data_IF_126209981975
#
_entry.id   IF_126209981975
#
_cell.length_a   1.000
_cell.length_b   1.000
_cell.length_c   1.000
_cell.angle_alpha   90.00
_cell.angle_beta   90.00
_cell.angle_gamma   90.00
#
_symmetry.space_group_name_H-M   'P 1'
#
loop_
_entity.id
_entity.type
_entity.pdbx_description
1 polymer ?
#
# COMPACT_ATOMS: atom_id res chain seq x y z
N UNK A 1 -1.57 -28.30 -41.72
CA UNK A 1 -0.57 -28.71 -40.60
C UNK A 1 -0.78 -27.96 -39.29
N UNK A 2 -1.20 -28.44 -38.24
CA UNK A 2 -1.42 -27.61 -37.19
C UNK A 2 0.10 -27.70 -36.33
N UNK A 3 0.25 -26.24 -36.43
CA UNK A 3 2.02 -26.17 -35.83
C UNK A 3 1.65 -26.12 -33.68
N UNK A 4 1.98 -27.27 -33.20
CA UNK A 4 2.06 -27.35 -31.73
C UNK A 4 3.02 -26.23 -31.40
N UNK A 5 2.74 -25.51 -30.39
CA UNK A 5 3.39 -24.72 -29.70
C UNK A 5 4.15 -25.23 -28.73
N UNK A 6 5.81 -25.26 -28.42
CA UNK A 6 6.73 -25.69 -27.39
C UNK A 6 5.97 -25.47 -26.11
N UNK A 7 5.98 -26.40 -25.12
CA UNK A 7 5.71 -26.53 -24.10
C UNK A 7 6.52 -25.39 -23.15
N UNK A 8 7.41 -24.99 -23.71
CA UNK A 8 8.39 -24.05 -22.65
C UNK A 8 7.83 -22.69 -23.13
N UNK A 9 7.24 -21.86 -24.29
CA UNK A 9 6.76 -21.16 -24.94
C UNK A 9 5.54 -21.03 -24.12
N UNK A 10 4.52 -21.93 -24.10
CA UNK A 10 3.33 -22.11 -23.27
C UNK A 10 3.51 -21.40 -21.95
N UNK A 11 4.59 -22.26 -21.23
CA UNK A 11 4.82 -21.74 -19.97
C UNK A 11 5.33 -20.28 -19.64
N UNK A 12 6.00 -19.54 -20.72
CA UNK A 12 6.57 -18.36 -20.61
C UNK A 12 5.58 -17.14 -20.67
N UNK A 13 4.80 -17.43 -22.08
CA UNK A 13 3.03 -16.51 -21.80
C UNK A 13 2.23 -17.20 -20.58
N UNK A 14 2.56 -18.12 -19.85
CA UNK A 14 1.71 -17.60 -18.66
C UNK A 14 2.41 -16.55 -17.66
N UNK A 15 3.64 -16.25 -17.73
CA UNK A 15 4.52 -15.73 -17.16
C UNK A 15 4.97 -14.41 -17.04
N UNK A 16 4.33 -14.14 -18.40
CA UNK A 16 4.20 -12.85 -19.12
C UNK A 16 2.83 -12.43 -19.73
N UNK A 17 2.05 -12.08 -19.11
CA UNK A 17 0.91 -11.88 -19.43
C UNK A 17 0.76 -10.62 -20.61
N UNK A 18 1.35 -11.46 -22.00
CA UNK A 18 0.75 -11.18 -22.80
C UNK A 18 -0.23 -11.45 -24.22
N UNK A 19 -1.22 -10.49 -24.27
CA UNK A 19 -2.53 -10.89 -24.49
C UNK A 19 -2.30 -11.25 -26.16
N UNK A 20 -1.82 -12.73 -26.24
CA UNK A 20 -2.07 -13.35 -27.45
C UNK A 20 -3.89 -13.27 -28.20
N UNK A 21 -3.66 -12.50 -28.72
CA UNK A 21 -5.21 -12.76 -29.95
C UNK A 21 -5.76 -13.60 -30.10
N UNK A 22 -6.45 -14.08 -29.70
CA UNK A 22 -7.65 -15.61 -30.24
C UNK A 22 -7.99 -15.37 -31.11
N UNK A 23 -8.23 -15.78 -32.79
CA UNK A 23 -8.80 -15.54 -33.85
C UNK A 23 -10.39 -16.52 -33.71
N UNK A 24 -11.72 -15.81 -34.17
CA UNK A 24 -12.67 -15.88 -33.77
C UNK A 24 -13.56 -17.10 -34.35
N UNK A 25 -14.15 -17.84 -33.93
CA UNK A 25 -15.09 -18.73 -34.59
C UNK A 25 -16.30 -19.28 -33.65
N UNK A 26 -17.30 -18.89 -34.26
CA UNK A 26 -18.93 -19.07 -34.34
C UNK A 26 -19.25 -20.27 -33.58
N UNK A 27 -20.23 -20.18 -32.39
CA UNK A 27 -21.19 -21.23 -32.47
C UNK A 27 -22.53 -20.38 -31.27
N UNK A 28 -23.49 -20.96 -31.49
CA UNK A 28 -24.96 -20.58 -30.90
C UNK A 28 -24.62 -20.99 -29.78
N UNK A 29 -25.43 -20.95 -28.30
CA UNK A 29 -26.32 -21.30 -27.44
C UNK A 29 -27.08 -19.92 -26.46
N UNK A 30 -27.96 -20.00 -26.42
CA UNK A 30 -28.95 -19.61 -25.56
C UNK A 30 -29.07 -19.54 -23.66
N UNK A 31 -28.50 -19.18 -22.80
CA UNK A 31 -29.14 -18.95 -21.51
C UNK A 31 -28.95 -17.79 -20.83
N UNK A 32 -30.28 -16.56 -20.30
CA UNK A 32 -30.24 -15.71 -19.66
C UNK A 32 -30.25 -16.18 -17.74
N UNK A 33 -29.36 -14.68 -17.34
CA UNK A 33 -29.91 -13.92 -16.04
C UNK A 33 -29.20 -12.32 -15.79
N UNK A 34 -30.22 -11.54 -14.99
CA UNK A 34 -29.45 -10.69 -14.95
C UNK A 34 -28.79 -10.62 -13.97
N UNK A 35 -27.98 -9.89 -13.46
CA UNK A 35 -27.78 -8.62 -12.70
C UNK A 35 -27.12 -7.94 -12.73
N UNK A 36 -27.11 -6.39 -12.37
CA UNK A 36 -26.61 -4.89 -11.86
C UNK A 36 -25.21 -4.70 -11.89
N UNK A 37 -24.89 -4.10 -13.49
CA UNK A 37 -23.92 -2.62 -13.62
C UNK A 37 -24.00 -1.56 -13.52
N UNK A 38 -23.61 -0.77 -12.53
CA UNK A 38 -23.88 0.34 -12.12
C UNK A 38 -22.97 0.97 -13.32
N UNK A 39 -23.77 1.72 -14.00
CA UNK A 39 -23.32 2.37 -14.94
C UNK A 39 -23.12 3.95 -14.33
N UNK A 40 -21.86 4.54 -14.02
CA UNK A 40 -21.97 5.92 -14.09
C UNK A 40 -22.14 6.72 -15.50
N UNK A 41 -22.61 7.54 -15.31
CA UNK A 41 -23.08 8.53 -16.30
C UNK A 41 -22.89 9.76 -16.52
N UNK A 42 -21.61 9.86 -16.90
CA UNK A 42 -20.24 10.90 -16.84
C UNK A 42 -21.20 11.90 -18.19
N UNK A 43 -21.63 12.64 -18.03
CA UNK A 43 -22.72 13.71 -18.34
C UNK A 43 -21.38 14.92 -19.24
N UNK A 44 -21.14 14.15 -20.04
CA UNK A 44 -20.26 15.46 -21.27
C UNK A 44 -21.20 16.64 -21.58
N UNK A 45 -21.11 17.54 -21.18
CA UNK A 45 -21.85 18.94 -21.49
C UNK A 45 -20.84 19.73 -22.79
N UNK A 46 -21.22 18.86 -23.93
CA UNK A 46 -21.03 20.01 -25.10
C UNK A 46 -21.24 21.03 -25.26
N UNK A 47 -20.88 22.24 -25.38
CA UNK A 47 -21.35 23.65 -25.85
C UNK A 47 -21.15 23.52 -27.32
N UNK A 48 -21.96 23.57 -28.17
CA UNK A 48 -21.26 24.25 -29.20
C UNK A 48 -22.39 25.00 -29.54
N UNK A 49 -21.77 26.02 -30.39
CA UNK A 49 -22.71 27.39 -31.15
C UNK A 49 -23.01 27.46 -32.71
N UNK A 50 -23.93 27.44 -32.55
CA UNK A 50 -24.83 28.40 -33.64
C UNK A 50 -24.11 28.23 -34.99
N UNK A 51 -25.10 27.95 -35.70
CA UNK A 51 -25.77 28.28 -37.39
C UNK A 51 -27.42 27.87 -37.18
N UNK A 52 -28.15 28.67 -37.18
CA UNK A 52 -28.46 30.14 -37.99
C UNK A 52 -29.70 29.54 -39.13
N UNK A 53 -30.95 29.64 -39.19
CA UNK A 53 -32.14 29.78 -40.22
C UNK A 53 -33.23 29.39 -39.64
N UNK A 54 -34.36 30.51 -39.53
CA UNK A 54 -35.63 30.46 -39.73
C UNK A 54 -36.08 30.03 -38.90
N UNK A 55 -37.47 30.95 -38.15
CA UNK A 55 -38.33 30.63 -36.98
C UNK A 55 -39.08 31.98 -36.28
N UNK A 56 -39.91 32.02 -37.01
CA UNK A 56 -41.12 33.58 -36.37
C UNK A 56 -41.37 33.11 -35.09
N UNK A 57 -41.41 34.16 -34.17
CA UNK A 57 -42.27 34.14 -33.20
C UNK A 57 -42.12 36.08 -32.46
N UNK A 58 -43.64 36.01 -33.54
CA UNK A 58 -43.82 37.45 -32.79
C UNK A 58 -44.14 37.79 -31.28
N UNK A 59 -44.21 38.72 -30.37
CA UNK A 59 -44.93 38.50 -29.19
C UNK A 59 -44.17 38.74 -27.44
N UNK A 60 -44.59 40.34 -27.97
CA UNK A 60 -44.66 41.13 -26.08
C UNK A 60 -42.91 40.98 -25.69
N UNK A 61 -42.37 42.01 -26.30
CA UNK A 61 -41.70 42.87 -25.14
C UNK A 61 -42.53 43.59 -23.67
N UNK A 62 -42.44 42.85 -22.64
CA UNK A 62 -42.50 43.08 -21.54
C UNK A 62 -40.96 44.09 -21.04
N UNK A 63 -41.16 45.23 -20.96
CA UNK A 63 -39.88 46.14 -20.57
C UNK A 63 -40.75 45.98 -18.40
N UNK A 64 -39.51 44.71 -18.01
CA UNK A 64 -39.69 45.14 -16.84
C UNK A 64 -38.52 45.89 -16.16
N UNK A 65 -39.20 47.20 -15.59
CA UNK A 65 -38.48 47.91 -15.13
C UNK A 65 -37.94 47.13 -13.63
N UNK A 66 -36.93 47.06 -13.21
CA UNK A 66 -36.83 46.72 -12.05
C UNK A 66 -36.33 47.88 -10.82
N UNK A 67 -37.48 47.67 -10.53
CA UNK A 67 -37.19 48.81 -9.33
C UNK A 67 -35.96 48.62 -8.19
N UNK A 68 -35.62 49.59 -7.95
CA UNK A 68 -33.88 49.65 -7.17
C UNK A 68 -34.36 50.30 -6.27
N UNK A 69 -34.59 48.97 -5.27
CA UNK A 69 -35.09 49.23 -3.49
C UNK A 69 -33.57 49.13 -2.75
N UNK A 70 -32.67 49.99 -3.05
CA UNK A 70 -32.39 50.64 -1.97
C UNK A 70 -32.54 50.19 -0.49
N UNK A 71 -33.04 49.31 0.03
CA UNK A 71 -33.54 48.94 1.22
C UNK A 71 -32.25 48.89 2.33
N UNK A 72 -32.13 49.82 3.09
CA UNK A 72 -31.03 49.85 4.21
C UNK A 72 -30.03 48.53 4.79
N UNK A 73 -28.59 49.40 4.20
CA UNK A 73 -27.41 48.39 4.85
C UNK A 73 -27.59 48.34 6.25
N UNK A 74 -27.91 47.09 6.71
CA UNK A 74 -27.79 46.94 8.41
C UNK A 74 -26.63 47.37 9.19
N UNK A 75 -27.75 47.97 10.23
CA UNK A 75 -26.67 48.06 11.73
C UNK A 75 -27.32 47.26 12.88
N UNK A 76 -26.66 45.93 12.56
CA UNK A 76 -26.67 45.17 13.77
C UNK A 76 -25.24 44.19 13.64
N UNK A 77 -24.28 44.71 14.13
CA UNK A 77 -23.18 43.94 14.07
C UNK A 77 -23.03 42.90 15.48
N UNK A 78 -23.90 41.60 14.82
CA UNK A 78 -23.92 40.29 15.67
C UNK A 78 -22.70 39.89 16.12
N UNK A 79 -22.33 39.53 17.63
CA UNK A 79 -21.23 39.77 18.22
C UNK A 79 -20.73 38.19 17.35
N UNK A 80 -19.68 37.97 16.87
CA UNK A 80 -19.04 36.69 16.09
C UNK A 80 -18.78 36.02 17.76
N UNK A 81 -19.65 34.85 17.98
CA UNK A 81 -19.64 33.93 18.95
C UNK A 81 -17.91 33.40 18.71
N UNK A 82 -17.12 33.56 19.47
CA UNK A 82 -16.09 33.16 19.83
C UNK A 82 -15.94 31.31 19.81
N UNK A 83 -15.46 30.76 18.36
CA UNK A 83 -15.75 29.32 18.58
C UNK A 83 -14.39 28.76 18.92
N UNK A 84 -14.70 27.86 19.66
CA UNK A 84 -13.74 27.45 20.17
C UNK A 84 -12.52 26.90 19.43
N UNK A 85 -11.15 27.32 19.75
CA UNK A 85 -10.24 26.76 18.13
C UNK A 85 -9.93 25.23 18.81
N UNK A 86 -9.65 24.89 19.69
CA UNK A 86 -10.04 23.29 19.83
C UNK A 86 -10.91 22.63 19.13
N UNK A 87 -12.17 22.86 19.13
CA UNK A 87 -13.02 22.13 17.96
C UNK A 87 -13.34 22.67 16.81
N UNK A 88 -12.19 23.95 16.21
CA UNK A 88 -12.27 24.15 15.03
C UNK A 88 -10.94 23.69 14.58
N UNK A 89 -9.57 22.99 15.78
CA UNK A 89 -8.72 22.37 15.00
C UNK A 89 -9.44 20.80 15.00
N UNK A 90 -9.96 20.44 15.84
CA UNK A 90 -10.75 19.18 15.66
C UNK A 90 -11.46 18.98 14.29
N UNK A 91 -12.30 20.01 14.21
CA UNK A 91 -13.27 19.93 12.99
C UNK A 91 -11.81 19.76 11.52
N UNK A 92 -10.98 20.81 11.79
CA UNK A 92 -10.23 20.76 10.81
C UNK A 92 -9.79 19.49 10.54
N UNK A 93 -9.07 18.80 11.69
CA UNK A 93 -7.91 17.26 11.15
C UNK A 93 -9.19 16.27 11.14
N UNK A 94 -10.67 16.48 11.41
CA UNK A 94 -11.71 14.95 11.22
C UNK A 94 -12.29 15.75 9.61
N UNK A 95 -12.44 16.61 8.97
CA UNK A 95 -13.12 16.95 7.69
C UNK A 95 -12.33 17.92 6.71
N UNK A 96 -10.85 18.10 7.11
CA UNK A 96 -10.47 18.53 5.78
C UNK A 96 -9.47 17.38 4.85
N UNK A 97 -9.85 17.63 3.49
CA UNK A 97 -9.38 16.51 2.97
C UNK A 97 -7.96 16.83 2.95
N UNK A 98 -7.23 16.50 3.84
CA UNK A 98 -5.54 16.10 4.10
C UNK A 98 -4.88 15.91 2.50
N UNK A 99 -5.51 14.57 2.60
CA UNK A 99 -5.13 14.02 0.66
C UNK A 99 -5.09 15.09 -0.71
N UNK A 100 -3.70 15.47 -0.95
CA UNK A 100 -4.31 16.15 -2.31
C UNK A 100 -4.79 15.01 -3.51
N UNK A 101 -5.60 15.76 -4.60
CA UNK A 101 -5.94 15.04 -5.66
C UNK A 101 -4.61 14.16 -6.18
N UNK A 102 -5.53 12.89 -6.88
CA UNK A 102 -4.77 12.03 -7.29
C UNK A 102 -3.65 12.20 -8.61
N UNK A 103 -2.19 12.19 -8.70
CA UNK A 103 -1.13 12.25 -9.31
C UNK A 103 -1.35 11.57 -10.59
N UNK A 104 -1.38 12.72 -11.49
CA UNK A 104 -1.60 12.22 -12.75
C UNK A 104 -0.29 12.53 -13.90
N UNK A 105 0.15 11.40 -14.06
CA UNK A 105 1.46 11.29 -14.85
C UNK A 105 1.05 11.07 -16.64
N UNK A 106 2.26 11.57 -17.04
CA UNK A 106 2.41 11.69 -18.33
C UNK A 106 2.51 9.99 -18.80
N UNK A 107 2.47 9.68 -19.95
CA UNK A 107 2.74 8.74 -20.44
C UNK A 107 4.01 8.30 -20.23
N UNK A 108 5.27 9.08 -20.31
CA UNK A 108 6.97 8.59 -19.87
C UNK A 108 6.92 8.46 -18.65
N UNK A 109 6.18 9.58 -18.03
CA UNK A 109 6.44 9.45 -16.56
C UNK A 109 6.04 8.18 -15.92
N UNK A 110 5.01 7.79 -16.75
CA UNK A 110 4.39 6.64 -16.06
C UNK A 110 4.86 5.31 -16.24
N UNK A 111 5.22 5.15 -17.27
CA UNK A 111 6.23 4.00 -17.75
C UNK A 111 7.41 4.13 -17.00
N UNK A 112 8.28 5.07 -16.87
CA UNK A 112 9.67 5.38 -16.11
C UNK A 112 9.42 4.85 -14.30
N UNK A 113 7.75 5.47 -13.87
CA UNK A 113 7.52 4.88 -12.42
C UNK A 113 7.16 3.13 -12.27
N UNK A 114 6.30 2.92 -13.21
CA UNK A 114 5.99 1.61 -13.50
C UNK A 114 7.29 0.93 -13.49
N UNK A 115 8.04 1.19 -13.89
CA UNK A 115 9.81 0.01 -14.03
C UNK A 115 10.27 0.17 -12.79
N UNK A 116 10.40 1.19 -12.15
CA UNK A 116 11.28 1.45 -10.83
C UNK A 116 10.30 0.90 -10.03
N UNK A 117 9.16 0.59 -9.57
CA UNK A 117 8.11 -0.26 -9.03
C UNK A 117 8.31 -1.15 -9.07
N UNK A 118 8.57 -1.81 -10.38
CA UNK A 118 8.80 -3.41 -11.00
C UNK A 118 9.64 -4.08 -10.39
N UNK A 119 11.03 -3.14 -10.60
CA UNK A 119 12.04 -3.25 -10.22
C UNK A 119 12.34 -3.33 -8.95
N UNK A 120 11.53 -2.73 -7.57
CA UNK A 120 11.79 -2.61 -6.51
C UNK A 120 10.90 -3.97 -5.79
N UNK A 121 9.47 -4.42 -6.73
CA UNK A 121 9.34 -5.80 -6.02
C UNK A 121 10.03 -6.50 -6.71
N UNK A 122 10.50 -7.02 -7.25
CA UNK A 122 11.62 -8.05 -7.90
C UNK A 122 12.60 -8.05 -6.55
N UNK A 123 13.27 -7.03 -6.40
CA UNK A 123 14.46 -6.50 -5.41
C UNK A 123 13.82 -7.38 -3.95
N UNK A 124 12.70 -6.57 -3.83
CA UNK A 124 11.57 -6.99 -2.46
C UNK A 124 11.95 -8.58 -2.10
N UNK A 125 11.80 -9.12 -3.15
CA UNK A 125 11.22 -10.79 -4.08
C UNK A 125 12.51 -11.91 -3.45
N UNK A 126 13.31 -11.02 -4.35
CA UNK A 126 15.12 -12.08 -4.22
C UNK A 126 15.43 -11.34 -2.56
N UNK A 127 15.33 -10.18 -2.03
CA UNK A 127 15.80 -10.01 -0.45
C UNK A 127 14.76 -11.00 0.33
N UNK A 128 13.29 -11.13 0.49
CA UNK A 128 12.68 -12.25 1.44
C UNK A 128 13.25 -13.51 0.50
N UNK A 129 13.64 -13.97 -0.42
CA UNK A 129 14.12 -15.39 -0.41
C UNK A 129 15.64 -15.64 -0.12
N UNK A 130 16.35 -14.49 0.01
CA UNK A 130 17.75 -14.57 0.54
C UNK A 130 17.50 -14.70 2.08
N UNK A 131 16.29 -14.25 2.97
CA UNK A 131 16.52 -14.37 4.17
C UNK A 131 15.90 -16.06 4.20
N UNK A 132 14.84 -15.82 3.37
CA UNK A 132 13.99 -17.25 3.97
C UNK A 132 15.46 -18.79 4.06
N UNK A 133 16.05 -18.64 2.42
CA UNK A 133 17.42 -19.61 2.16
C UNK A 133 18.34 -19.38 4.14
N UNK A 134 18.74 -18.28 4.40
CA UNK A 134 19.34 -18.08 5.34
C UNK A 134 19.06 -18.41 6.58
N UNK A 135 17.31 -18.35 7.13
CA UNK A 135 16.63 -19.01 7.63
C UNK A 135 16.72 -20.53 8.13
N UNK A 136 16.81 -21.23 6.84
CA UNK A 136 16.60 -22.68 6.07
C UNK A 136 18.42 -23.00 6.50
N UNK A 137 19.08 -22.33 6.00
CA UNK A 137 20.72 -22.91 6.24
C UNK A 137 21.07 -22.69 7.85
N UNK A 138 21.05 -21.88 8.67
CA UNK A 138 20.92 -21.81 10.20
C UNK A 138 20.22 -23.21 10.92
N UNK A 139 18.84 -23.16 10.44
CA UNK A 139 17.90 -24.26 11.35
C UNK A 139 18.27 -25.59 10.79
N UNK A 140 19.24 -25.99 9.27
CA UNK A 140 19.82 -26.64 9.30
C UNK A 140 21.16 -27.43 9.76
N UNK A 141 21.77 -26.31 9.69
CA UNK A 141 23.21 -26.78 10.49
C UNK A 141 22.87 -26.67 12.34
N UNK A 142 21.68 -26.21 12.90
CA UNK A 142 21.34 -26.60 14.14
C UNK A 142 20.97 -27.80 13.95
N UNK A 143 20.06 -28.17 13.41
CA UNK A 143 19.50 -29.66 13.53
C UNK A 143 20.58 -30.72 13.16
N UNK A 144 21.54 -30.27 12.42
CA UNK A 144 22.52 -31.21 12.70
C UNK A 144 23.69 -31.55 13.67
N UNK A 145 23.58 -30.32 14.30
CA UNK A 145 24.57 -30.18 15.59
C UNK A 145 23.74 -30.73 16.74
N UNK A 146 22.66 -30.90 16.40
CA UNK A 146 21.86 -31.35 17.76
C UNK A 146 21.44 -32.80 17.61
N UNK A 147 21.64 -33.20 16.15
CA UNK A 147 21.69 -34.97 15.88
C UNK A 147 23.10 -35.50 16.60
N UNK A 148 24.15 -34.79 15.99
CA UNK A 148 25.68 -35.28 16.66
C UNK A 148 25.69 -34.94 17.89
N UNK A 149 24.69 -34.75 18.90
CA UNK A 149 24.80 -34.45 20.33
C UNK A 149 23.94 -35.66 20.80
N UNK A 150 23.00 -35.64 19.72
CA UNK A 150 22.26 -36.96 19.95
C UNK A 150 22.68 -38.39 20.29
N UNK A 151 23.36 -38.73 18.61
CA UNK A 151 24.26 -40.22 18.82
C UNK A 151 25.61 -39.82 18.77
N UNK A 152 26.49 -38.73 18.50
CA UNK A 152 27.63 -39.20 18.22
C UNK A 152 28.58 -38.60 19.72
N UNK A 153 28.06 -37.98 20.53
CA UNK A 153 28.57 -37.35 21.71
C UNK A 153 29.04 -38.88 23.14
N UNK A 154 28.45 -40.03 22.30
CA UNK A 154 28.71 -41.17 23.42
C UNK A 154 27.75 -41.02 24.92
N UNK A 155 27.24 -39.85 24.86
CA UNK A 155 26.67 -39.96 26.33
C UNK A 155 25.33 -40.50 26.86
N UNK A 156 24.49 -40.85 25.32
CA UNK A 156 23.41 -41.60 25.63
C UNK A 156 22.40 -40.41 25.28
N UNK A 157 23.05 -39.46 24.49
CA UNK A 157 22.09 -38.23 24.55
C UNK A 157 22.05 -37.32 25.74
N UNK A 158 22.47 -37.27 26.67
CA UNK A 158 21.98 -36.19 27.76
C UNK A 158 21.91 -34.80 27.41
N UNK A 159 23.25 -34.47 27.10
CA UNK A 159 23.91 -33.24 26.42
C UNK A 159 22.60 -33.05 25.31
N UNK A 160 21.91 -33.51 24.42
CA UNK A 160 20.61 -33.16 23.76
C UNK A 160 19.19 -32.72 24.80
N UNK A 161 19.10 -33.91 25.59
CA UNK A 161 18.10 -33.78 26.20
C UNK A 161 18.28 -32.14 27.25
N UNK A 162 19.19 -31.99 27.51
CA UNK A 162 19.83 -31.03 28.57
C UNK A 162 19.82 -29.26 27.48
N UNK A 163 20.28 -29.40 26.30
CA UNK A 163 20.29 -28.24 25.60
C UNK A 163 18.79 -28.15 24.88
N UNK A 164 17.80 -29.16 24.80
CA UNK A 164 16.22 -29.02 24.40
C UNK A 164 15.57 -28.10 25.76
N UNK A 165 15.75 -28.20 27.12
CA UNK A 165 15.60 -27.21 28.22
C UNK A 165 15.18 -26.04 27.80
N UNK A 166 13.63 -25.44 27.65
CA UNK A 166 13.09 -24.07 27.44
C UNK A 166 13.15 -23.57 28.75
N UNK A 167 14.35 -23.20 29.90
CA UNK A 167 14.15 -22.61 31.23
C UNK A 167 14.22 -21.50 30.95
N UNK A 168 13.29 -20.56 31.55
CA UNK A 168 14.00 -19.14 31.41
C UNK A 168 13.48 -18.26 29.83
N UNK A 169 13.38 -19.50 28.82
CA UNK A 169 13.26 -18.57 27.34
C UNK A 169 11.98 -17.71 27.27
N UNK A 170 10.59 -18.21 28.24
CA UNK A 170 9.78 -17.37 27.80
C UNK A 170 9.35 -15.98 28.70
N UNK A 171 10.45 -15.91 29.85
CA UNK A 171 10.69 -14.93 30.74
C UNK A 171 11.18 -13.63 30.54
N UNK A 172 12.97 -14.38 30.56
CA UNK A 172 13.84 -13.31 30.33
C UNK A 172 14.57 -14.13 29.21
N UNK A 173 14.40 -13.83 27.94
CA UNK A 173 14.87 -14.67 26.50
C UNK A 173 16.33 -13.71 26.41
N UNK A 174 16.29 -12.86 26.26
CA UNK A 174 16.95 -11.97 25.53
C UNK A 174 16.71 -10.68 26.56
N UNK A 175 17.99 -10.00 26.82
CA UNK A 175 18.40 -8.79 28.05
C UNK A 175 18.09 -8.08 27.04
N UNK A 176 17.17 -6.43 27.65
CA UNK A 176 17.18 -5.12 27.16
C UNK A 176 18.03 -4.42 26.67
N UNK A 177 19.48 -5.04 27.04
CA UNK A 177 20.74 -4.09 26.56
C UNK A 177 20.83 -4.68 24.77
N UNK A 178 20.96 -5.99 24.29
CA UNK A 178 20.80 -6.09 23.01
C UNK A 178 19.26 -6.05 22.29
N UNK A 179 17.96 -5.48 22.69
CA UNK A 179 16.85 -5.01 22.10
C UNK A 179 16.96 -3.63 21.19
N UNK A 180 18.26 -3.28 21.07
CA UNK A 180 18.92 -1.37 20.53
C UNK A 180 18.68 -1.96 19.36
N UNK A 181 18.01 -1.40 18.70
CA UNK A 181 17.87 -0.66 16.73
C UNK A 181 19.12 -0.35 16.74
N UNK A 182 19.38 -0.83 15.20
CA UNK A 182 20.34 -0.18 14.21
C UNK A 182 20.04 1.43 13.98
N UNK A 183 20.86 2.07 14.16
CA UNK A 183 20.58 3.59 13.77
C UNK A 183 21.73 3.51 12.44
N UNK A 184 21.26 5.30 12.00
CA UNK A 184 21.72 5.42 10.83
C UNK A 184 23.37 6.11 10.68
N UNK A 185 23.91 6.17 12.22
CA UNK A 185 25.53 6.73 12.33
C UNK A 185 25.47 6.19 13.70
N UNK A 186 27.08 6.13 13.77
CA UNK A 186 27.17 5.84 15.32
C UNK A 186 27.22 7.02 15.90
N UNK A 187 27.14 6.59 17.36
CA UNK A 187 26.92 7.50 18.48
C UNK A 187 28.83 7.84 19.07
N UNK A 188 28.97 9.16 19.33
CA UNK A 188 30.07 9.31 19.80
C UNK A 188 31.02 8.39 20.44
N UNK A 189 30.04 7.55 21.05
CA UNK A 189 30.59 6.21 21.89
C UNK A 189 29.95 5.45 20.89
N UNK A 190 30.30 4.66 20.24
CA UNK A 190 30.17 3.44 19.35
C UNK A 190 29.84 2.29 20.47
N UNK A 191 31.16 1.81 21.69
CA UNK A 191 30.75 0.60 22.15
C UNK A 191 31.21 1.13 23.83
N UNK A 192 30.96 0.51 24.69
CA UNK A 192 31.41 0.14 26.02
C UNK A 192 32.43 -0.28 26.35
N UNK A 193 33.58 -0.18 26.54
CA UNK A 193 34.49 -0.69 26.80
C UNK A 193 34.96 -1.17 28.13
N UNK A 194 33.88 -0.10 29.03
CA UNK A 194 34.28 -0.25 30.42
C UNK A 194 33.09 -0.84 31.44
N UNK A 195 32.26 -1.66 30.42
CA UNK A 195 31.16 -2.66 30.78
C UNK A 195 31.71 -3.31 32.05
N UNK A 196 31.24 -3.59 33.27
CA UNK A 196 31.69 -3.90 34.18
C UNK A 196 30.07 -5.07 35.03
N UNK A 197 30.08 -6.28 34.99
CA UNK A 197 29.28 -6.10 35.91
C UNK A 197 28.82 -5.74 36.76
N UNK A 198 27.86 -5.56 37.20
CA UNK A 198 27.29 -4.51 38.52
C UNK A 198 27.83 -5.81 39.81
N UNK A 199 28.58 -5.53 40.74
CA UNK A 199 28.67 -6.42 41.84
C UNK A 199 27.16 -6.48 42.56
N UNK A 200 26.65 -6.71 42.87
CA UNK A 200 24.85 -6.90 43.45
C UNK A 200 25.11 -6.08 44.77
N UNK A 201 24.62 -5.17 45.12
CA UNK A 201 23.58 -4.52 46.18
C UNK A 201 22.15 -5.11 46.62
N UNK A 202 22.61 -6.25 47.07
CA UNK A 202 21.15 -6.62 48.06
C UNK A 202 20.74 -5.47 48.47
N UNK A 203 19.59 -5.14 48.29
CA UNK A 203 18.29 -4.78 48.64
C UNK A 203 16.76 -5.35 49.01
#
# INVERSE_FOLDING_TARGET
MKQTLSPILASLASVFRIPVRATATTTTALSASASASTANSITSRLARGGYGYGGLFAGQMQTQTRSFSAGQAVMAKRERVRKDKRITLIRYFLYHPLTPRPLRFSRNRYLRHWTIHRAWQLYQAKKRSAHTLELERQWNAMRAACEELRIGAGDGGKLFRVSMNKKGLFRDALPIEYGRLQTEGPGREGWNYGWKRGVGGDK
#
